data_IF_683342852799
#
_entry.id   IF_683342852799
#
_cell.length_a   1.000
_cell.length_b   1.000
_cell.length_c   1.000
_cell.angle_alpha   90.00
_cell.angle_beta   90.00
_cell.angle_gamma   90.00
#
_symmetry.space_group_name_H-M   'P 1'
#
loop_
_entity.id
_entity.type
_entity.pdbx_description
1 polymer ?
#
# COMPACT_ATOMS: atom_id res chain seq x y z
N UNK A 1 16.37 -25.78 -57.05
CA UNK A 1 16.68 -24.81 -57.33
C UNK A 1 16.42 -23.58 -56.47
N UNK A 2 17.15 -22.75 -55.92
CA UNK A 2 16.93 -22.23 -54.89
C UNK A 2 15.56 -20.66 -55.64
N UNK A 3 14.60 -20.43 -55.18
CA UNK A 3 14.51 -18.62 -54.17
C UNK A 3 14.09 -17.78 -55.52
N UNK A 4 12.60 -17.30 -55.30
CA UNK A 4 12.79 -15.76 -55.10
C UNK A 4 11.76 -15.45 -54.23
N UNK A 5 11.66 -15.64 -53.06
CA UNK A 5 10.43 -15.32 -51.68
C UNK A 5 10.44 -13.86 -51.84
N UNK A 6 11.37 -13.27 -52.01
CA UNK A 6 12.38 -11.47 -51.71
C UNK A 6 12.06 -10.39 -51.90
N UNK A 7 10.41 -10.56 -52.31
CA UNK A 7 10.36 -8.88 -52.89
C UNK A 7 8.77 -8.01 -52.12
N UNK A 8 7.64 -9.48 -51.23
CA UNK A 8 6.73 -9.00 -50.89
C UNK A 8 6.54 -9.17 -49.47
N UNK A 9 7.72 -9.89 -49.16
CA UNK A 9 7.99 -9.92 -47.55
C UNK A 9 8.87 -8.69 -46.94
N UNK A 10 8.49 -8.00 -47.18
CA UNK A 10 9.04 -6.25 -46.27
C UNK A 10 8.00 -6.87 -45.12
N UNK A 11 8.57 -7.69 -43.96
CA UNK A 11 7.90 -8.01 -42.55
C UNK A 11 7.47 -6.51 -41.83
N UNK A 12 6.15 -6.17 -41.66
CA UNK A 12 5.75 -6.12 -40.89
C UNK A 12 5.69 -6.87 -39.86
N UNK A 13 6.34 -6.40 -38.89
CA UNK A 13 6.52 -7.45 -37.89
C UNK A 13 5.30 -7.61 -37.00
N UNK A 14 4.63 -8.63 -37.60
CA UNK A 14 2.83 -8.84 -36.82
C UNK A 14 3.41 -8.68 -35.81
N UNK A 15 3.72 -7.44 -34.73
CA UNK A 15 3.72 -7.52 -33.36
C UNK A 15 2.61 -7.93 -32.78
N UNK A 16 2.62 -9.15 -32.60
CA UNK A 16 0.83 -10.16 -31.61
C UNK A 16 1.02 -9.00 -29.88
N UNK A 17 0.35 -7.80 -30.11
CA UNK A 17 0.03 -7.27 -28.97
C UNK A 17 -0.60 -8.69 -27.83
N UNK A 18 0.36 -8.99 -27.11
CA UNK A 18 -0.39 -9.84 -25.94
C UNK A 18 -1.08 -8.98 -25.01
N UNK A 19 -0.58 -7.53 -25.46
CA UNK A 19 -1.11 -6.23 -24.17
C UNK A 19 -1.98 -5.99 -24.96
N UNK A 20 -3.38 -5.76 -24.47
CA UNK A 20 -4.12 -4.82 -24.63
C UNK A 20 -3.90 -3.25 -23.95
N UNK A 21 -4.10 -2.14 -24.76
CA UNK A 21 -3.72 -0.87 -24.30
C UNK A 21 -5.11 -0.90 -23.24
N UNK A 22 -5.87 -1.04 -23.07
CA UNK A 22 -7.02 -0.83 -22.38
C UNK A 22 -6.17 -1.25 -20.89
N UNK A 23 -6.08 -3.05 -20.90
CA UNK A 23 -5.67 -3.32 -19.76
C UNK A 23 -3.75 -2.84 -19.09
N UNK A 24 -3.11 -2.24 -20.29
CA UNK A 24 -2.05 -1.16 -19.58
C UNK A 24 -2.10 -0.34 -19.28
N UNK A 25 -3.39 0.71 -19.88
CA UNK A 25 -3.70 2.01 -18.88
C UNK A 25 -4.30 2.01 -17.80
N UNK A 26 -5.54 0.60 -17.76
CA UNK A 26 -5.83 0.61 -16.25
C UNK A 26 -4.89 0.14 -14.99
N UNK A 27 -3.78 -0.58 -15.13
CA UNK A 27 -2.69 -0.58 -14.55
C UNK A 27 -1.59 0.34 -14.35
N UNK A 28 -1.63 1.85 -15.17
CA UNK A 28 -1.10 2.89 -15.11
C UNK A 28 -1.56 3.61 -14.48
N UNK A 29 -3.22 3.58 -14.78
CA UNK A 29 -4.06 4.57 -14.04
C UNK A 29 -4.00 4.01 -12.33
N UNK A 30 -4.41 2.94 -12.33
CA UNK A 30 -4.04 1.92 -10.76
C UNK A 30 -2.41 2.46 -10.01
N UNK A 31 -1.55 2.29 -10.86
CA UNK A 31 -0.33 3.03 -10.64
C UNK A 31 0.27 4.37 -10.29
N UNK A 32 -1.06 4.74 -10.89
CA UNK A 32 -0.41 6.95 -11.05
C UNK A 32 -1.48 7.63 -9.38
N UNK A 33 -2.34 6.14 -9.21
CA UNK A 33 -2.93 6.38 -8.19
C UNK A 33 -2.27 7.58 -6.64
N UNK A 34 -2.42 8.77 -5.57
CA UNK A 34 -1.80 8.99 -4.85
C UNK A 34 -1.64 8.40 -3.66
N UNK A 35 -2.98 7.38 -4.01
CA UNK A 35 -2.35 5.96 -2.90
C UNK A 35 -1.18 5.14 -3.11
N UNK A 36 -0.30 4.99 -4.14
CA UNK A 36 0.45 4.33 -4.21
C UNK A 36 1.94 5.36 -4.74
N UNK A 37 2.05 6.51 -5.48
CA UNK A 37 2.68 7.24 -5.78
C UNK A 37 2.62 8.99 -4.96
N UNK A 38 3.88 9.02 -4.53
CA UNK A 38 3.80 10.70 -3.93
C UNK A 38 4.91 11.42 -5.27
N UNK A 39 4.05 12.86 -5.22
CA UNK A 39 5.07 14.08 -5.79
C UNK A 39 6.56 14.15 -4.79
N UNK A 40 7.06 14.25 -5.76
CA UNK A 40 8.07 15.09 -4.51
C UNK A 40 7.60 16.59 -4.84
N UNK A 41 8.32 17.42 -3.74
CA UNK A 41 8.41 18.75 -3.85
C UNK A 41 9.87 19.59 -4.68
N UNK A 42 10.83 18.58 -4.66
CA UNK A 42 11.94 18.46 -5.56
C UNK A 42 12.30 17.60 -6.58
N UNK A 43 12.88 18.31 -7.73
CA UNK A 43 13.67 17.81 -8.85
C UNK A 43 12.31 17.50 -9.61
N UNK A 44 12.90 17.29 -10.94
CA UNK A 44 12.24 17.20 -12.16
C UNK A 44 12.49 16.20 -13.02
N UNK A 45 12.27 15.37 -14.05
CA UNK A 45 12.65 14.69 -15.49
C UNK A 45 11.83 15.53 -16.36
N UNK A 46 12.95 15.41 -17.60
CA UNK A 46 12.45 15.97 -18.84
C UNK A 46 12.23 14.59 -19.33
N UNK A 47 11.16 14.32 -20.11
CA UNK A 47 10.62 13.06 -21.12
C UNK A 47 10.60 14.09 -22.69
N UNK A 48 11.48 13.10 -23.68
CA UNK A 48 11.75 13.97 -24.82
C UNK A 48 10.66 12.61 -25.31
N UNK A 49 9.72 13.54 -26.20
CA UNK A 49 8.96 13.08 -27.17
C UNK A 49 9.36 12.48 -28.11
N UNK A 50 8.61 11.87 -28.94
CA UNK A 50 9.35 11.11 -30.43
C UNK A 50 9.16 12.74 -31.61
N UNK A 51 8.24 13.50 -31.91
CA UNK A 51 8.26 14.59 -32.05
C UNK A 51 9.77 15.60 -31.61
N UNK A 52 10.59 15.41 -30.84
CA UNK A 52 11.47 16.10 -30.50
C UNK A 52 11.29 17.09 -29.36
N UNK A 53 9.91 17.23 -28.42
CA UNK A 53 9.58 18.36 -27.54
C UNK A 53 9.75 17.08 -26.56
N UNK A 54 10.23 18.56 -25.21
CA UNK A 54 10.39 18.28 -24.21
C UNK A 54 9.59 18.33 -23.17
N UNK A 55 8.81 17.71 -22.23
CA UNK A 55 7.90 17.65 -21.15
C UNK A 55 8.68 17.69 -20.11
N UNK A 56 8.68 18.82 -19.04
CA UNK A 56 9.15 18.20 -17.90
C UNK A 56 8.70 18.06 -16.49
N UNK A 57 8.27 16.93 -16.22
CA UNK A 57 7.89 15.94 -15.21
C UNK A 57 8.13 16.29 -13.81
N UNK A 58 7.64 16.30 -12.67
CA UNK A 58 7.97 16.44 -11.19
C UNK A 58 8.08 14.92 -11.47
N UNK A 59 9.59 14.49 -10.13
CA UNK A 59 9.48 12.91 -9.83
C UNK A 59 9.05 12.74 -9.47
N UNK A 60 8.47 11.22 -9.37
CA UNK A 60 7.48 10.68 -8.51
C UNK A 60 8.06 9.58 -7.73
N UNK A 61 8.20 9.84 -6.66
CA UNK A 61 8.84 8.78 -5.26
C UNK A 61 7.20 7.28 -5.01
N UNK A 62 7.45 5.97 -5.83
CA UNK A 62 6.74 5.24 -5.29
C UNK A 62 6.80 4.32 -3.97
N UNK A 63 5.56 4.74 -3.39
CA UNK A 63 5.77 4.79 -1.39
C UNK A 63 5.34 3.32 -1.40
N UNK A 64 5.34 2.16 -2.38
CA UNK A 64 5.02 0.89 -2.42
C UNK A 64 5.74 0.16 -3.36
N UNK A 65 6.37 -1.07 -2.68
CA UNK A 65 7.32 -1.74 -3.30
C UNK A 65 6.47 -2.78 -4.45
N UNK A 66 6.91 -2.96 -5.71
CA UNK A 66 6.41 -3.63 -6.79
C UNK A 66 5.98 -4.95 -6.73
N UNK A 67 6.43 -5.52 -5.53
CA UNK A 67 5.68 -6.69 -5.76
C UNK A 67 4.07 -6.93 -4.52
N UNK A 68 4.09 -5.61 -3.65
CA UNK A 68 2.73 -5.80 -2.81
C UNK A 68 2.07 -4.39 -3.64
N UNK A 69 2.74 -3.88 -4.83
CA UNK A 69 1.80 -2.73 -5.43
C UNK A 69 0.95 -3.75 -6.41
N UNK A 70 1.35 -4.97 -7.37
CA UNK A 70 0.93 -6.18 -7.95
C UNK A 70 0.04 -6.55 -7.20
N UNK A 71 -0.15 -7.57 -5.60
CA UNK A 71 -0.19 -7.56 -4.79
C UNK A 71 -1.98 -6.79 -5.06
N UNK A 72 -2.07 -5.65 -4.48
CA UNK A 72 -2.99 -4.46 -4.22
C UNK A 72 -3.67 -5.04 -5.80
N UNK A 73 -3.19 -4.29 -6.84
CA UNK A 73 -3.92 -4.25 -8.36
C UNK A 73 -4.89 -5.76 -8.15
N UNK A 74 -4.29 -7.31 -7.76
CA UNK A 74 -4.83 -8.23 -8.02
C UNK A 74 -6.35 -8.06 -7.15
N UNK A 75 -6.12 -7.80 -6.12
CA UNK A 75 -7.27 -7.25 -5.14
C UNK A 75 -8.22 -6.29 -5.52
N UNK A 76 -8.02 -5.08 -6.08
CA UNK A 76 -8.66 -4.54 -6.85
C UNK A 76 -9.72 -4.81 -8.27
N UNK A 77 -8.69 -6.04 -8.95
CA UNK A 77 -9.17 -6.38 -9.71
C UNK A 77 -10.34 -7.54 -10.21
N UNK A 78 -10.22 -7.95 -8.64
CA UNK A 78 -10.96 -8.80 -8.37
C UNK A 78 -12.78 -8.46 -7.89
N UNK A 79 -12.41 -7.27 -7.36
CA UNK A 79 -13.61 -6.31 -6.88
C UNK A 79 -13.84 -5.51 -7.88
N UNK A 80 -13.38 -5.23 -8.78
CA UNK A 80 -14.42 -4.69 -9.79
C UNK A 80 -14.44 -5.54 -11.57
N UNK A 81 -14.06 -6.93 -10.88
CA UNK A 81 -14.51 -7.64 -12.53
C UNK A 81 -13.73 -7.71 -13.70
N UNK A 82 -12.32 -7.40 -13.09
CA UNK A 82 -11.41 -6.88 -14.29
C UNK A 82 -10.44 -8.06 -14.27
N UNK A 83 -10.24 -8.76 -15.69
CA UNK A 83 -9.63 -9.56 -16.38
C UNK A 83 -7.78 -8.61 -16.27
N UNK A 84 -6.95 -8.80 -15.52
CA UNK A 84 -5.89 -8.50 -14.83
C UNK A 84 -4.69 -9.34 -16.05
N UNK A 85 -3.55 -8.51 -16.09
CA UNK A 85 -2.61 -8.64 -17.11
C UNK A 85 -1.35 -10.11 -15.94
N UNK A 86 -1.09 -11.39 -16.92
CA UNK A 86 -0.11 -11.92 -15.84
C UNK A 86 0.82 -11.03 -15.03
N UNK A 87 1.13 -11.70 -13.82
CA UNK A 87 2.60 -10.56 -13.04
C UNK A 87 3.76 -10.65 -13.65
N UNK A 88 4.12 -10.94 -14.47
CA UNK A 88 5.42 -11.24 -15.14
C UNK A 88 5.36 -9.67 -16.02
N UNK A 89 4.26 -9.27 -16.93
CA UNK A 89 3.67 -8.62 -17.23
C UNK A 89 4.06 -7.26 -16.60
N UNK A 90 3.24 -7.43 -15.70
CA UNK A 90 3.15 -6.39 -14.26
C UNK A 90 4.63 -5.60 -13.88
N UNK A 91 5.41 -6.72 -13.68
CA UNK A 91 6.36 -6.15 -12.93
C UNK A 91 7.32 -5.86 -14.44
N UNK A 92 7.64 -6.16 -15.34
CA UNK A 92 7.67 -5.26 -16.23
C UNK A 92 7.40 -3.99 -16.54
N UNK A 93 5.80 -3.43 -16.52
CA UNK A 93 5.29 -2.03 -17.05
C UNK A 93 5.96 -1.39 -15.45
N UNK A 94 6.14 -2.09 -14.20
CA UNK A 94 6.21 -0.98 -13.34
C UNK A 94 7.77 -1.05 -13.39
N UNK A 95 8.71 -1.90 -13.60
CA UNK A 95 10.13 -1.36 -14.01
C UNK A 95 10.36 -0.32 -14.72
N UNK A 96 9.31 -0.82 -16.32
CA UNK A 96 9.79 0.27 -17.44
C UNK A 96 9.01 2.11 -16.72
N UNK A 97 8.66 2.17 -15.68
CA UNK A 97 7.71 3.35 -15.03
C UNK A 97 8.73 3.57 -13.86
N UNK A 98 9.89 3.58 -14.16
CA UNK A 98 10.84 3.75 -13.32
C UNK A 98 10.41 4.75 -12.38
N UNK A 99 10.13 4.72 -11.34
CA UNK A 99 10.12 5.83 -10.38
C UNK A 99 11.08 5.43 -9.21
N UNK A 100 11.40 6.68 -8.48
CA UNK A 100 12.21 7.05 -7.22
C UNK A 100 11.81 6.11 -6.11
N UNK A 101 12.87 4.63 -5.90
CA UNK A 101 12.01 4.30 -4.48
C UNK A 101 12.35 4.88 -3.17
N UNK A 102 11.53 4.83 -2.47
CA UNK A 102 11.29 5.29 -1.45
C UNK A 102 12.21 4.76 -0.04
N UNK A 103 13.00 5.57 0.25
CA UNK A 103 14.74 4.90 0.83
C UNK A 103 14.68 5.48 2.21
N UNK A 104 13.66 6.43 2.83
CA UNK A 104 13.18 6.86 3.86
C UNK A 104 11.55 7.29 3.67
N UNK A 105 11.13 7.78 5.06
CA UNK A 105 9.64 8.05 5.42
C UNK A 105 9.71 9.47 6.30
N UNK A 106 11.04 9.48 6.89
CA UNK A 106 11.34 10.88 7.58
C UNK A 106 11.64 11.83 6.61
N UNK A 107 10.21 12.83 6.84
CA UNK A 107 10.47 13.84 5.80
C UNK A 107 9.40 13.83 4.66
N UNK A 108 8.41 12.47 4.65
CA UNK A 108 7.72 12.31 3.49
C UNK A 108 6.51 12.05 4.35
N UNK A 109 5.77 11.29 5.62
CA UNK A 109 4.56 11.19 6.34
C UNK A 109 5.22 10.63 8.05
N UNK A 110 5.38 11.39 8.51
CA UNK A 110 6.28 11.77 9.70
C UNK A 110 4.83 10.59 10.88
N UNK A 111 3.71 10.86 10.70
CA UNK A 111 2.79 10.57 10.89
C UNK A 111 2.38 8.67 11.05
N UNK A 112 2.84 8.31 10.03
CA UNK A 112 2.93 6.54 9.89
C UNK A 112 4.17 6.78 10.41
N UNK A 113 5.61 6.99 10.29
CA UNK A 113 6.87 6.74 10.90
C UNK A 113 6.58 6.54 12.28
N UNK A 114 6.18 7.97 12.89
CA UNK A 114 5.64 7.45 14.49
C UNK A 114 4.85 6.47 14.94
N UNK A 115 3.78 6.14 14.11
CA UNK A 115 2.99 4.77 14.42
C UNK A 115 4.19 3.85 14.46
N UNK A 116 4.91 3.33 13.48
CA UNK A 116 5.97 2.15 13.09
C UNK A 116 6.62 2.29 14.23
N UNK A 117 7.08 3.35 14.92
CA UNK A 117 8.33 3.13 16.49
C UNK A 117 7.44 2.81 17.50
N UNK A 118 6.09 3.12 17.37
CA UNK A 118 5.28 3.02 18.93
C UNK A 118 5.03 1.28 18.59
N UNK A 119 4.88 1.16 17.72
CA UNK A 119 4.66 -0.49 17.28
C UNK A 119 5.97 -1.39 17.85
N UNK A 120 7.42 -1.26 16.99
CA UNK A 120 8.12 -1.33 17.37
C UNK A 120 8.86 -1.53 18.70
N UNK A 121 8.51 -0.23 19.56
CA UNK A 121 8.83 -0.02 21.11
C UNK A 121 7.70 -1.09 21.66
N UNK A 122 6.46 -1.49 21.46
CA UNK A 122 5.53 -2.60 21.70
C UNK A 122 6.15 -4.19 21.49
N UNK A 123 6.88 -4.43 20.59
CA UNK A 123 7.79 -5.33 19.77
C UNK A 123 8.41 -5.67 21.07
N UNK A 124 9.66 -4.65 21.26
CA UNK A 124 10.59 -4.76 22.31
C UNK A 124 10.24 -4.74 23.58
N UNK A 125 8.98 -4.56 23.84
CA UNK A 125 8.23 -4.36 25.48
C UNK A 125 7.97 -6.31 25.82
N UNK A 126 7.46 -6.79 24.36
CA UNK A 126 7.09 -8.05 24.76
C UNK A 126 7.97 -9.21 24.40
N UNK A 127 9.39 -8.79 23.70
CA UNK A 127 10.68 -9.58 23.76
C UNK A 127 11.56 -9.53 25.09
N UNK A 128 10.79 -8.25 25.86
CA UNK A 128 11.18 -8.33 27.34
C UNK A 128 10.56 -8.82 28.39
N UNK A 129 9.85 -8.40 27.91
CA UNK A 129 8.32 -9.50 29.21
C UNK A 129 8.61 -11.56 29.31
N UNK A 130 9.17 -11.62 28.15
CA UNK A 130 9.68 -13.21 27.47
C UNK A 130 10.38 -13.38 28.61
N UNK A 131 11.39 -12.68 29.15
CA UNK A 131 13.17 -12.75 29.72
C UNK A 131 12.53 -12.57 31.52
N UNK A 132 10.96 -11.94 31.73
CA UNK A 132 10.45 -12.09 33.03
C UNK A 132 9.50 -13.47 32.93
N UNK A 133 9.55 -14.81 32.46
CA UNK A 133 8.69 -15.65 32.56
C UNK A 133 7.39 -15.78 31.74
N UNK A 134 7.01 -14.55 30.58
CA UNK A 134 6.37 -14.82 29.64
C UNK A 134 6.29 -16.08 28.62
N UNK A 135 5.42 -16.52 28.18
CA UNK A 135 5.10 -17.95 27.80
C UNK A 135 5.87 -17.25 25.90
N UNK A 136 6.52 -18.23 25.38
CA UNK A 136 7.82 -18.23 24.72
C UNK A 136 6.39 -18.48 23.38
N UNK A 137 5.18 -19.25 22.91
CA UNK A 137 4.56 -19.25 22.14
C UNK A 137 3.82 -18.13 22.13
N UNK A 138 3.14 -17.85 23.52
CA UNK A 138 2.35 -16.44 23.12
C UNK A 138 3.00 -15.33 22.79
N UNK A 139 4.75 -15.38 23.29
CA UNK A 139 5.51 -14.23 22.62
C UNK A 139 5.49 -14.01 21.47
N UNK A 140 5.69 -15.06 20.56
CA UNK A 140 5.64 -15.78 19.10
C UNK A 140 4.76 -14.56 18.59
N UNK A 141 3.07 -15.31 18.95
CA UNK A 141 2.36 -15.17 18.67
C UNK A 141 1.96 -13.61 18.57
N UNK A 142 2.18 -12.90 19.38
CA UNK A 142 2.04 -11.30 19.79
C UNK A 142 2.77 -10.44 19.10
N UNK A 143 4.35 -10.79 18.79
CA UNK A 143 5.36 -10.35 17.74
C UNK A 143 4.66 -10.46 16.44
N UNK A 144 4.28 -12.26 16.10
CA UNK A 144 3.78 -11.69 15.05
C UNK A 144 3.00 -10.73 14.55
N UNK A 145 1.91 -10.71 15.44
CA UNK A 145 0.65 -9.65 15.52
C UNK A 145 0.57 -8.38 14.87
N UNK A 146 1.93 -8.09 16.10
CA UNK A 146 2.63 -6.75 15.60
C UNK A 146 2.88 -6.23 14.73
N UNK A 147 3.98 -7.66 14.07
CA UNK A 147 4.37 -6.92 12.38
C UNK A 147 3.14 -6.89 11.89
N UNK A 148 2.21 -7.87 11.34
CA UNK A 148 1.32 -7.92 10.76
C UNK A 148 0.57 -6.12 10.72
N UNK A 149 0.22 -6.39 11.82
CA UNK A 149 -0.21 -4.87 12.01
C UNK A 149 0.49 -3.49 11.24
N UNK A 150 1.62 -3.53 11.57
CA UNK A 150 2.61 -2.57 11.37
C UNK A 150 2.51 -2.62 9.67
N UNK A 151 3.06 -3.78 8.92
CA UNK A 151 2.72 -3.77 7.52
C UNK A 151 1.19 -3.52 7.20
N UNK A 152 0.31 -3.69 7.77
CA UNK A 152 -1.02 -2.94 6.94
C UNK A 152 -1.00 -1.29 7.26
N UNK A 153 -0.85 -1.10 8.81
CA UNK A 153 -0.71 0.52 8.36
C UNK A 153 -0.03 1.02 7.69
N UNK A 154 1.28 0.43 6.85
CA UNK A 154 1.98 1.03 6.29
C UNK A 154 1.65 1.28 4.72
N UNK A 155 1.25 0.10 4.56
CA UNK A 155 1.01 -0.63 3.17
C UNK A 155 -0.41 -0.73 2.73
N UNK A 156 -1.30 -0.90 3.40
CA UNK A 156 -3.18 -1.30 2.85
C UNK A 156 -4.00 -0.68 3.10
N UNK A 157 -3.65 -0.04 4.16
CA UNK A 157 -4.63 0.73 4.98
C UNK A 157 -5.08 1.92 3.66
N UNK A 158 -4.43 2.15 2.92
CA UNK A 158 -4.38 3.22 1.54
C UNK A 158 -5.28 3.00 0.71
N UNK A 159 -5.47 1.36 0.48
CA UNK A 159 -6.74 0.82 -0.12
C UNK A 159 -7.53 0.77 0.21
N UNK A 160 -7.95 0.59 1.65
CA UNK A 160 -9.40 0.35 1.84
C UNK A 160 -10.16 1.46 2.27
N UNK A 161 -9.58 3.12 2.01
CA UNK A 161 -10.15 4.23 2.16
C UNK A 161 -11.25 4.60 0.87
N UNK A 162 -12.72 4.84 1.08
CA UNK A 162 -13.31 5.23 0.36
C UNK A 162 -14.25 6.38 0.39
N UNK A 163 -14.90 6.98 -0.64
CA UNK A 163 -16.15 8.06 -0.34
C UNK A 163 -17.34 7.19 0.04
N UNK A 164 -17.52 5.72 0.25
CA UNK A 164 -18.45 5.01 -0.35
C UNK A 164 -18.64 3.27 0.13
N UNK A 165 -17.47 3.58 1.78
CA UNK A 165 -17.09 2.13 2.15
C UNK A 165 -18.04 2.37 3.23
N UNK A 166 -18.97 1.38 3.57
CA UNK A 166 -20.11 1.07 4.51
C UNK A 166 -18.97 0.62 6.03
N UNK A 167 -18.02 0.76 5.82
CA UNK A 167 -16.98 0.38 6.95
C UNK A 167 -16.37 1.92 7.80
N UNK A 168 -16.87 2.36 9.10
CA UNK A 168 -16.54 3.65 9.82
C UNK A 168 -15.50 4.02 9.32
N UNK A 169 -14.35 3.38 9.73
CA UNK A 169 -12.72 3.59 9.23
C UNK A 169 -12.24 3.92 7.72
N UNK A 170 -13.09 3.35 7.07
CA UNK A 170 -12.93 3.61 5.54
C UNK A 170 -13.47 4.54 4.56
N UNK A 171 -14.42 4.89 5.59
CA UNK A 171 -15.56 6.19 5.01
C UNK A 171 -14.50 7.35 5.19
N UNK A 172 -13.95 7.92 3.95
CA UNK A 172 -13.11 9.28 4.57
C UNK A 172 -13.85 10.54 4.88
N UNK A 173 -15.59 9.89 4.29
CA UNK A 173 -16.47 11.24 4.41
C UNK A 173 -16.71 11.35 5.90
N UNK A 174 -17.13 9.87 6.26
CA UNK A 174 -17.73 9.83 7.65
C UNK A 174 -16.52 10.20 8.66
N UNK A 175 -15.13 9.43 8.54
CA UNK A 175 -14.09 9.83 9.17
C UNK A 175 -13.87 10.80 9.64
N UNK A 176 -13.93 11.98 8.57
CA UNK A 176 -13.18 13.14 9.08
C UNK A 176 -14.19 14.16 9.20
N UNK A 177 -15.70 13.59 9.12
CA UNK A 177 -16.53 14.79 9.74
C UNK A 177 -16.94 14.86 11.18
N UNK A 178 -17.27 16.09 10.97
CA UNK A 178 -17.00 16.45 12.29
C UNK A 178 -18.34 16.86 12.70
N UNK A 179 -19.20 16.39 13.68
CA UNK A 179 -20.61 16.57 13.53
C UNK A 179 -21.30 17.73 14.81
N UNK A 180 -20.05 18.33 15.37
CA UNK A 180 -20.66 19.50 16.27
C UNK A 180 -20.07 20.89 15.28
N UNK A 181 -19.31 21.06 14.54
CA UNK A 181 -19.06 22.09 12.91
C UNK A 181 -19.65 21.66 11.84
N UNK A 182 -20.31 22.52 11.28
CA UNK A 182 -21.36 22.40 9.89
C UNK A 182 -20.30 22.54 9.16
N UNK A 183 -19.40 23.22 9.19
CA UNK A 183 -18.29 23.35 8.27
C UNK A 183 -17.39 22.30 7.75
N UNK A 184 -17.35 21.22 8.29
CA UNK A 184 -16.66 20.46 8.89
C UNK A 184 -17.63 19.05 8.86
N UNK A 185 -18.87 18.89 8.58
CA UNK A 185 -19.79 17.83 8.79
C UNK A 185 -20.03 17.01 7.19
N UNK A 186 -19.82 15.99 7.25
CA UNK A 186 -20.22 15.54 5.94
C UNK A 186 -21.03 14.40 5.93
N UNK A 187 -22.28 14.77 5.34
CA UNK A 187 -22.91 13.69 5.11
C UNK A 187 -22.77 11.97 4.15
N UNK A 188 -23.04 11.44 4.86
CA UNK A 188 -22.63 9.75 3.73
C UNK A 188 -24.62 9.63 3.14
N UNK A 189 -24.72 8.45 2.17
CA UNK A 189 -26.16 7.97 1.50
C UNK A 189 -25.82 6.81 1.85
N UNK A 190 -25.06 6.25 2.35
CA UNK A 190 -24.63 4.76 3.01
C UNK A 190 -24.85 4.72 4.41
N UNK A 191 -24.86 3.28 4.97
CA UNK A 191 -25.16 3.18 6.27
C UNK A 191 -23.46 2.85 6.54
N UNK A 192 -22.87 2.27 8.28
CA UNK A 192 -22.04 2.31 8.27
C UNK A 192 -21.74 0.92 9.80
N UNK A 193 -22.51 0.21 9.09
CA UNK A 193 -22.55 -1.06 10.07
C UNK A 193 -21.42 -2.16 10.07
N UNK A 194 -20.82 -2.04 9.27
CA UNK A 194 -19.70 -3.00 8.64
C UNK A 194 -18.37 -2.31 9.97
N UNK A 195 -17.36 -3.20 9.90
CA UNK A 195 -16.22 -3.45 10.75
C UNK A 195 -14.95 -4.32 10.02
N UNK A 196 -13.77 -3.57 9.64
CA UNK A 196 -12.12 -4.24 9.36
C UNK A 196 -12.20 -4.73 10.22
N UNK A 197 -11.92 -6.13 10.51
CA UNK A 197 -10.93 -6.78 11.66
C UNK A 197 -9.61 -6.53 11.57
N UNK A 198 -9.02 -6.50 10.33
CA UNK A 198 -7.02 -6.02 9.84
C UNK A 198 -7.08 -4.35 10.21
N UNK A 199 -7.97 -3.20 9.74
CA UNK A 199 -7.97 -1.86 10.33
C UNK A 199 -7.81 -2.23 11.82
N UNK A 200 -8.73 -3.18 12.78
CA UNK A 200 -9.39 -2.26 13.81
C UNK A 200 -8.25 -3.24 14.90
N UNK A 201 -7.54 -4.34 13.99
CA UNK A 201 -6.41 -4.80 15.10
C UNK A 201 -5.34 -3.51 15.33
N UNK A 202 -4.93 -2.78 14.69
CA UNK A 202 -4.50 -1.25 15.37
C UNK A 202 -4.65 -0.94 16.39
N UNK A 203 -6.00 -0.67 16.38
CA UNK A 203 -6.02 -0.19 18.05
C UNK A 203 -6.03 -1.17 19.42
N UNK A 204 -5.89 -2.69 19.19
CA UNK A 204 -5.96 -3.22 20.06
C UNK A 204 -4.45 -3.74 20.27
N UNK A 205 -3.51 -3.22 19.72
CA UNK A 205 -1.93 -3.50 19.65
C UNK A 205 -1.49 -3.21 21.10
N UNK A 206 -1.76 -1.51 21.90
CA UNK A 206 -1.42 -1.69 23.07
C UNK A 206 -2.02 -2.52 24.33
N UNK A 207 -3.55 -2.36 23.94
CA UNK A 207 -4.17 -3.46 25.00
C UNK A 207 -3.86 -5.23 25.11
N UNK A 208 -3.59 -5.69 24.24
CA UNK A 208 -2.63 -6.90 24.02
C UNK A 208 -1.24 -7.42 24.76
N UNK A 209 -1.16 -6.10 24.42
CA UNK A 209 0.40 -5.82 25.06
C UNK A 209 0.49 -5.56 26.69
N UNK A 210 -0.80 -4.81 26.98
CA UNK A 210 -1.01 -4.32 28.74
C UNK A 210 -1.18 -5.58 29.46
N UNK A 211 -2.00 -6.52 28.78
CA UNK A 211 -2.98 -7.43 29.45
C UNK A 211 -1.66 -8.68 29.58
N UNK A 212 -0.94 -9.24 28.71
CA UNK A 212 0.26 -9.89 28.67
C UNK A 212 1.45 -9.20 29.87
N UNK A 213 1.49 -8.03 30.23
CA UNK A 213 2.18 -7.32 31.40
C UNK A 213 1.24 -7.63 32.67
N UNK A 214 -0.05 -7.35 32.95
CA UNK A 214 -0.14 -7.76 33.52
C UNK A 214 -0.52 -9.61 34.09
N UNK A 215 -0.36 -10.30 33.05
CA UNK A 215 -0.47 -11.60 33.82
C UNK A 215 0.90 -11.86 34.39
N UNK A 216 2.36 -11.27 33.93
CA UNK A 216 3.66 -11.96 34.52
C UNK A 216 4.13 -10.22 35.37
N UNK A 217 2.84 -9.64 36.03
CA UNK A 217 3.53 -8.11 36.87
C UNK A 217 4.46 -8.86 37.89
N UNK A 218 3.86 -9.92 38.16
CA UNK A 218 4.50 -10.54 39.71
C UNK A 218 5.57 -10.73 39.54
N UNK A 219 6.26 -11.55 38.55
CA UNK A 219 7.10 -12.02 38.09
C UNK A 219 8.33 -10.64 37.62
N UNK A 220 8.08 -9.96 37.60
CA UNK A 220 8.72 -8.87 37.42
C UNK A 220 9.59 -8.32 38.80
N UNK A 221 10.72 -8.03 38.51
CA UNK A 221 11.46 -7.42 40.17
C UNK A 221 10.62 -6.26 39.81
N UNK A 222 10.25 -5.67 41.35
CA UNK A 222 9.98 -4.04 41.85
C UNK A 222 11.44 -3.78 41.84
N UNK A 223 11.76 -2.57 41.23
CA UNK A 223 12.89 -1.75 42.00
C UNK A 223 13.16 -1.32 42.86
#
# INVERSE_FOLDING_TARGET
MLHFVDLVMLLKKVHRDRLTRAKIAHFLEFLSSPAYCQIVGFGSRVIKLSNGAEIKIPKVIRTVMASRVIQLYDTFCESTDFSSLRRSSLYKIVKLCASSQKTSLQGLDNTIDDGMKGIDTLEKIVRKLNTFGLDPSLTKEVTLFLYRTSQHSKFDIKGHISFQSDVVNHCSRYALSDNKEKDFSGKCQHEHDNSCSVCSAVLQCESKVTDLYKEIQDNIPSE
#
